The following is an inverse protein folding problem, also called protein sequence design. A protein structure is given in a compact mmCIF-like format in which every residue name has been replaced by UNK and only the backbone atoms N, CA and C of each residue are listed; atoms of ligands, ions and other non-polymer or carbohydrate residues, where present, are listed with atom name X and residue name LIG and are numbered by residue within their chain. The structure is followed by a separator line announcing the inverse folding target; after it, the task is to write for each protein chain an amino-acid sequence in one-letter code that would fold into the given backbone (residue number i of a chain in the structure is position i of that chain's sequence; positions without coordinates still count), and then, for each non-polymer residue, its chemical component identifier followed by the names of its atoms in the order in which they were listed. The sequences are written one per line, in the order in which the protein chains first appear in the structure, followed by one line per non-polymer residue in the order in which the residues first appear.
data_IF_128389811610
#
_entry.id   IF_128389811610
#
_cell.length_a   1.000
_cell.length_b   1.000
_cell.length_c   1.000
_cell.angle_alpha   90.00
_cell.angle_beta   90.00
_cell.angle_gamma   90.00
#
_symmetry.space_group_name_H-M   'P 1'
#
loop_
_entity.id
_entity.type
_entity.pdbx_description
1 polymer ?
#
# COMPACT_ATOMS: atom_id res chain seq x y z
N UNK A 1 26.47 12.15 -14.98
CA UNK A 1 26.18 11.71 -14.21
C UNK A 1 24.81 10.78 -14.46
N UNK A 2 24.80 9.34 -13.96
CA UNK A 2 24.01 8.49 -14.13
C UNK A 2 22.96 8.83 -12.63
N UNK A 3 21.59 9.21 -13.37
CA UNK A 3 20.48 9.24 -12.13
C UNK A 3 20.53 7.85 -11.38
N UNK A 4 21.23 7.69 -10.04
CA UNK A 4 21.14 6.47 -9.32
C UNK A 4 19.31 6.61 -9.07
N UNK A 5 19.16 5.61 -9.77
CA UNK A 5 17.29 5.36 -9.78
C UNK A 5 17.55 4.76 -8.52
N UNK A 6 16.40 5.72 -7.67
CA UNK A 6 16.55 5.39 -6.09
C UNK A 6 15.57 4.04 -5.92
N UNK A 7 16.13 3.49 -5.59
CA UNK A 7 15.19 1.71 -5.68
C UNK A 7 14.68 1.39 -4.51
N UNK A 8 13.96 0.63 -4.03
CA UNK A 8 13.44 -0.10 -2.43
C UNK A 8 12.35 -1.27 -3.11
N UNK A 9 12.84 -1.86 -1.86
CA UNK A 9 12.60 -3.57 -2.09
C UNK A 9 10.98 -3.11 -0.36
N UNK A 10 10.38 -4.60 -0.23
CA UNK A 10 9.57 -4.75 1.31
C UNK A 10 10.42 -4.77 2.27
N UNK A 11 11.82 -5.26 2.08
CA UNK A 11 12.60 -5.77 3.57
C UNK A 11 13.25 -4.02 4.05
N UNK A 12 13.67 -3.18 2.77
CA UNK A 12 13.97 -2.07 2.73
C UNK A 12 12.73 -1.10 3.46
N UNK A 13 11.80 -0.95 3.32
CA UNK A 13 10.53 -0.44 3.24
C UNK A 13 10.11 -0.58 4.75
N UNK A 14 10.48 -2.08 5.22
CA UNK A 14 10.24 -2.30 6.81
C UNK A 14 11.25 -1.97 7.64
N UNK A 15 12.13 -1.40 7.26
CA UNK A 15 13.84 -1.24 7.91
C UNK A 15 13.64 0.20 8.29
N UNK A 16 13.44 0.87 7.04
CA UNK A 16 12.89 2.20 7.56
C UNK A 16 12.15 2.47 8.52
N UNK A 17 10.86 2.01 8.41
CA UNK A 17 9.76 1.67 9.44
C UNK A 17 10.32 1.39 10.80
N UNK A 18 10.79 0.35 10.92
CA UNK A 18 11.19 -0.35 12.32
C UNK A 18 12.74 0.81 12.98
N UNK A 19 13.25 1.28 12.09
CA UNK A 19 14.36 2.33 12.30
C UNK A 19 13.65 3.61 13.02
N UNK A 20 12.73 4.19 12.37
CA UNK A 20 11.66 5.32 12.91
C UNK A 20 11.55 4.62 14.08
N UNK A 21 10.95 3.81 14.44
CA UNK A 21 10.68 3.17 15.97
C UNK A 21 11.12 2.95 16.58
N UNK A 22 12.65 2.40 16.51
CA UNK A 22 13.77 1.72 16.70
C UNK A 22 14.31 3.28 18.08
N UNK A 23 14.73 4.38 17.27
CA UNK A 23 14.99 5.42 17.84
C UNK A 23 13.99 6.22 18.79
N UNK A 24 12.68 5.95 18.82
CA UNK A 24 12.02 6.42 19.59
C UNK A 24 12.37 6.11 20.83
N UNK A 25 12.46 7.08 21.70
CA UNK A 25 13.48 6.80 23.46
C UNK A 25 11.96 6.03 24.31
N UNK A 26 12.46 4.89 24.92
CA UNK A 26 11.83 4.27 25.95
C UNK A 26 11.27 5.00 26.99
N UNK A 27 10.38 5.96 26.83
CA UNK A 27 10.32 6.87 28.18
C UNK A 27 9.27 5.60 29.30
N UNK A 28 9.76 5.48 29.87
CA UNK A 28 8.47 4.81 31.28
C UNK A 28 7.99 5.86 31.77
N UNK A 29 8.15 6.97 31.39
CA UNK A 29 7.53 8.54 31.79
C UNK A 29 7.05 9.34 30.92
N UNK A 30 7.35 8.98 29.49
CA UNK A 30 7.14 10.37 28.56
C UNK A 30 5.92 10.24 27.62
N UNK A 31 5.70 11.01 26.22
CA UNK A 31 4.58 10.78 25.55
C UNK A 31 4.93 9.65 24.71
N UNK A 32 5.48 8.51 24.67
CA UNK A 32 5.27 7.08 23.94
C UNK A 32 5.72 6.69 24.97
N UNK A 33 5.30 6.57 25.80
CA UNK A 33 4.92 5.10 26.96
C UNK A 33 4.69 4.99 26.59
N UNK A 34 3.01 4.64 25.38
CA UNK A 34 2.42 3.93 25.00
C UNK A 34 2.35 3.45 23.58
N UNK A 35 1.91 2.49 23.12
CA UNK A 35 2.34 1.67 21.93
C UNK A 35 1.72 3.02 20.87
N UNK A 36 0.54 2.98 21.03
CA UNK A 36 -0.13 3.92 20.22
C UNK A 36 0.37 5.26 19.72
N UNK A 37 0.91 5.88 20.98
CA UNK A 37 1.55 7.21 20.77
C UNK A 37 2.80 6.97 20.05
N UNK A 38 3.46 6.28 20.46
CA UNK A 38 4.85 5.94 19.39
C UNK A 38 4.48 5.66 17.87
N UNK A 39 3.76 4.66 17.65
CA UNK A 39 3.36 4.46 16.45
C UNK A 39 2.47 5.84 15.96
N UNK A 40 1.79 6.26 16.10
CA UNK A 40 1.41 7.83 15.83
C UNK A 40 2.39 8.91 15.23
N UNK A 41 3.54 8.23 16.15
CA UNK A 41 4.48 9.15 15.65
C UNK A 41 5.43 9.09 14.30
N UNK A 42 5.71 7.19 14.36
CA UNK A 42 6.17 6.63 13.20
C UNK A 42 5.50 6.98 11.85
N UNK A 43 4.08 6.83 11.87
CA UNK A 43 3.29 7.51 10.70
C UNK A 43 2.81 8.85 10.75
N UNK A 44 3.27 9.47 11.03
CA UNK A 44 3.19 11.09 10.93
C UNK A 44 1.59 10.89 11.23
N UNK A 45 0.50 10.53 12.07
CA UNK A 45 -0.49 10.65 12.65
C UNK A 45 -0.67 11.76 13.57
N UNK A 46 -1.65 12.69 13.29
CA UNK A 46 -1.79 13.84 14.01
C UNK A 46 -2.51 13.57 15.36
N UNK A 47 -2.80 13.93 16.48
CA UNK A 47 -2.93 13.76 18.11
C UNK A 47 -3.98 12.22 17.92
N UNK A 48 -2.65 11.64 19.10
CA UNK A 48 -2.82 9.91 19.41
C UNK A 48 -4.05 9.55 20.43
N UNK A 49 -4.77 10.64 20.60
CA UNK A 49 -5.85 10.36 21.62
C UNK A 49 -6.98 10.69 20.57
N UNK A 50 -7.26 10.57 19.29
CA UNK A 50 -8.46 10.38 18.86
C UNK A 50 -9.00 9.02 18.20
N UNK A 51 -10.46 8.97 18.14
CA UNK A 51 -10.55 7.92 17.63
C UNK A 51 -10.27 7.55 16.40
N UNK A 52 -10.12 8.50 15.71
CA UNK A 52 -9.86 8.60 14.07
C UNK A 52 -8.13 8.01 13.78
N UNK A 53 -7.31 8.82 14.68
CA UNK A 53 -5.41 8.13 15.38
C UNK A 53 -5.48 6.60 15.31
N UNK A 54 -6.84 6.18 16.18
CA UNK A 54 -6.12 4.82 16.42
C UNK A 54 -6.64 4.15 15.23
N UNK A 55 -7.77 3.96 14.13
CA UNK A 55 -8.20 3.71 13.41
C UNK A 55 -6.78 3.52 11.73
N UNK A 56 -6.40 4.96 11.89
CA UNK A 56 -5.44 4.87 10.82
C UNK A 56 -4.20 4.14 11.43
N UNK A 57 -3.87 4.13 12.90
CA UNK A 57 -2.85 3.39 13.70
C UNK A 57 -2.97 2.07 13.02
N UNK A 58 -4.03 1.75 13.39
CA UNK A 58 -4.74 -0.01 12.90
C UNK A 58 -4.53 -0.48 11.47
N UNK A 59 -4.98 0.11 10.75
CA UNK A 59 -4.67 0.19 9.31
C UNK A 59 -2.93 0.19 8.92
N UNK A 60 -2.55 1.20 9.43
CA UNK A 60 -1.32 1.33 8.98
C UNK A 60 -0.25 -0.22 10.01
N UNK A 61 -0.47 -0.36 10.73
CA UNK A 61 -0.12 -2.25 11.59
C UNK A 61 -0.54 -3.36 10.75
N UNK A 62 -1.68 -2.97 10.23
CA UNK A 62 -2.06 -4.20 9.09
C UNK A 62 -1.38 -4.38 7.90
N UNK A 63 -1.40 -2.97 7.40
CA UNK A 63 -0.28 -3.17 6.34
C UNK A 63 1.40 -3.60 5.97
N UNK A 64 1.49 -3.20 7.92
CA UNK A 64 2.84 -4.07 7.74
C UNK A 64 3.07 -5.53 8.42
N UNK A 65 1.72 -5.45 8.82
CA UNK A 65 1.66 -7.37 8.99
C UNK A 65 1.85 -8.28 7.93
N UNK A 66 1.06 -7.10 6.85
CA UNK A 66 0.70 -8.08 5.28
C UNK A 66 1.86 -7.88 4.59
N UNK A 67 2.69 -6.94 5.00
CA UNK A 67 4.14 -6.42 4.56
C UNK A 67 5.64 -7.84 4.99
N UNK A 68 5.30 -7.76 5.97
CA UNK A 68 5.93 -8.95 6.99
C UNK A 68 5.47 -10.61 6.31
N UNK A 69 4.25 -10.56 6.14
CA UNK A 69 3.99 -11.90 5.42
C UNK A 69 4.51 -12.17 3.89
N UNK A 70 4.44 -11.10 3.31
CA UNK A 70 5.00 -10.99 2.11
C UNK A 70 6.55 -10.72 2.01
N UNK A 71 7.13 -10.50 2.88
CA UNK A 71 8.66 -10.80 3.02
C UNK A 71 9.10 -11.82 3.24
N UNK A 72 7.92 -12.46 4.54
CA UNK A 72 8.40 -14.20 4.91
C UNK A 72 7.96 -14.87 3.17
N UNK A 73 7.13 -15.04 2.49
CA UNK A 73 6.85 -15.56 1.62
C UNK A 73 7.70 -15.88 0.21
N UNK A 74 8.38 -14.61 0.21
CA UNK A 74 9.18 -14.09 -0.70
C UNK A 74 10.40 -14.83 -0.08
N UNK A 75 10.93 -14.92 0.84
CA UNK A 75 12.18 -15.64 1.38
C UNK A 75 12.30 -17.33 1.50
N UNK A 76 11.12 -17.55 2.01
CA UNK A 76 10.49 -19.11 1.41
C UNK A 76 10.54 -19.60 0.79
N UNK A 77 10.76 -18.77 -0.53
CA UNK A 77 10.44 -19.33 -1.98
C UNK A 77 12.14 -19.31 -2.46
N UNK A 78 13.35 -18.70 -1.57
CA UNK A 78 14.58 -19.15 -1.89
C UNK A 78 14.98 -20.48 -1.22
N UNK A 79 15.81 -21.02 -2.65
CA UNK A 79 15.75 -22.81 -2.24
C UNK A 79 17.36 -22.41 -1.13
N UNK A 80 17.71 -23.05 -0.29
CA UNK A 80 18.70 -23.41 0.65
C UNK A 80 19.10 -22.24 1.53
N UNK A 81 17.78 -21.56 1.50
CA UNK A 81 18.09 -20.31 2.65
C UNK A 81 18.12 -20.78 4.17
N UNK A 82 18.97 -20.39 5.18
CA UNK A 82 18.99 -20.70 6.08
C UNK A 82 17.95 -19.78 7.12
N UNK A 83 16.88 -20.46 7.75
CA UNK A 83 15.46 -19.98 8.45
C UNK A 83 15.70 -19.41 9.43
N UNK A 84 16.75 -19.99 10.16
CA UNK A 84 17.68 -19.75 11.06
C UNK A 84 18.23 -18.28 11.36
N UNK A 85 19.04 -17.85 9.96
CA UNK A 85 19.26 -16.38 10.02
C UNK A 85 18.70 -15.50 9.35
N UNK A 86 17.59 -15.94 8.09
CA UNK A 86 16.88 -15.09 7.43
C UNK A 86 15.33 -15.13 7.65
N UNK A 87 14.72 -16.00 8.39
CA UNK A 87 13.35 -15.93 8.49
C UNK A 87 12.65 -15.85 9.80
N UNK A 88 13.31 -16.18 10.73
CA UNK A 88 13.12 -16.14 12.14
C UNK A 88 13.22 -14.62 13.16
N UNK A 89 14.23 -14.16 12.51
CA UNK A 89 14.43 -12.65 13.37
C UNK A 89 13.30 -11.93 12.54
N UNK A 90 12.65 -12.51 10.95
CA UNK A 90 11.79 -11.76 10.53
C UNK A 90 10.36 -11.70 10.87
N UNK A 91 10.48 -13.20 11.71
CA UNK A 91 8.99 -13.81 12.33
C UNK A 91 9.06 -12.85 13.51
N UNK A 92 10.35 -13.12 14.62
CA UNK A 92 10.00 -12.29 15.68
C UNK A 92 9.86 -10.61 15.50
N UNK A 93 10.33 -9.90 14.36
CA UNK A 93 9.96 -8.62 14.24
C UNK A 93 8.99 -8.73 13.97
N UNK A 94 8.16 -9.30 13.17
CA UNK A 94 6.23 -9.35 12.95
C UNK A 94 6.06 -9.28 14.32
N UNK A 95 6.30 -9.68 15.41
CA UNK A 95 5.20 -9.63 16.78
C UNK A 95 5.38 -8.13 17.21
N UNK A 96 5.97 -7.06 16.35
CA UNK A 96 6.18 -5.49 16.81
C UNK A 96 5.04 -4.67 16.19
N UNK A 97 4.38 -5.42 15.44
CA UNK A 97 3.01 -5.22 14.96
C UNK A 97 1.53 -5.92 15.46
N UNK A 98 1.83 -6.19 16.34
CA UNK A 98 0.69 -6.55 17.35
C UNK A 98 -1.03 -5.68 17.80
N UNK A 99 -1.41 -5.71 16.98
CA UNK A 99 -2.50 -4.47 17.65
C UNK A 99 -3.05 -4.41 18.70
N UNK A 100 -3.31 -5.81 19.93
CA UNK A 100 -3.68 -5.93 20.66
C UNK A 100 -2.70 -5.30 21.87
N UNK A 101 -0.90 -4.83 21.21
CA UNK A 101 -0.19 -4.25 22.24
C UNK A 101 -0.66 -2.69 22.51
N UNK A 102 -1.30 -1.91 21.28
CA UNK A 102 -1.58 -0.72 21.00
C UNK A 102 -1.62 0.27 22.59
N UNK A 103 -2.49 -0.32 23.77
CA UNK A 103 -2.53 0.10 24.74
C UNK A 103 -1.44 -0.09 25.84
N UNK A 104 -0.82 -1.03 25.68
CA UNK A 104 0.14 -1.41 26.34
C UNK A 104 1.38 -0.87 26.32
N UNK A 105 2.68 -0.99 27.10
CA UNK A 105 4.14 -0.02 26.91
C UNK A 105 4.80 -0.44 26.05
N UNK A 106 5.27 0.95 25.34
CA UNK A 106 6.47 1.00 24.33
C UNK A 106 7.67 -0.02 24.52
N UNK A 107 7.93 -0.57 25.42
CA UNK A 107 9.35 -1.43 25.76
C UNK A 107 8.69 -2.72 25.18
N UNK A 108 7.56 -3.31 25.09
CA UNK A 108 7.62 -4.56 25.12
C UNK A 108 7.69 -4.81 23.49
N UNK A 109 7.54 -3.73 22.51
CA UNK A 109 7.43 -3.21 21.37
C UNK A 109 9.07 -3.18 20.72
N UNK A 110 10.04 -2.11 21.33
CA UNK A 110 11.21 -1.97 21.17
C UNK A 110 12.56 -2.90 22.07
N UNK A 111 11.77 -3.69 23.00
CA UNK A 111 12.56 -5.06 22.74
C UNK A 111 12.43 -6.28 21.59
N UNK A 112 12.07 -6.25 21.04
CA UNK A 112 12.26 -6.77 19.58
C UNK A 112 12.82 -6.16 18.85
N UNK A 113 13.27 -5.01 19.21
CA UNK A 113 14.01 -4.61 17.82
C UNK A 113 15.61 -4.70 18.09
N UNK A 114 15.82 -5.87 18.59
CA UNK A 114 17.34 -6.06 18.79
C UNK A 114 18.29 -6.40 17.82
N UNK A 115 19.23 -6.01 18.08
CA UNK A 115 20.31 -6.19 17.41
C UNK A 115 20.57 -6.88 16.42
N UNK A 116 20.46 -8.09 16.91
CA UNK A 116 20.51 -9.50 15.36
C UNK A 116 19.27 -9.42 14.96
N UNK A 117 18.11 -8.83 15.43
CA UNK A 117 17.05 -9.02 14.33
C UNK A 117 16.91 -7.80 13.48
N UNK A 118 17.56 -6.59 13.87
CA UNK A 118 17.93 -5.75 12.64
C UNK A 118 18.41 -5.63 11.93
N UNK A 119 19.84 -6.56 12.28
CA UNK A 119 21.17 -7.19 11.60
C UNK A 119 20.84 -8.17 10.41
N UNK A 120 19.84 -9.12 10.79
CA UNK A 120 19.33 -9.78 10.03
C UNK A 120 18.44 -9.14 8.94
N UNK A 121 17.17 -8.07 9.45
CA UNK A 121 16.95 -7.27 8.15
C UNK A 121 17.45 -6.27 7.10
N UNK A 122 18.80 -6.26 7.72
CA UNK A 122 19.71 -5.17 6.77
C UNK A 122 20.47 -7.13 5.70
N UNK A 123 20.69 -7.87 6.39
CA UNK A 123 21.27 -8.89 5.25
C UNK A 123 19.61 -9.13 4.37
N UNK A 124 18.94 -9.90 5.07
CA UNK A 124 17.53 -9.84 4.06
C UNK A 124 17.09 -8.61 2.92
N UNK A 125 17.38 -7.46 3.42
CA UNK A 125 17.24 -6.11 2.16
C UNK A 125 18.51 -6.71 1.25
N UNK A 126 19.66 -6.91 1.68
CA UNK A 126 20.49 -7.21 0.45
C UNK A 126 20.18 -8.13 -0.41
N UNK A 127 19.69 -9.56 0.13
CA UNK A 127 19.30 -10.54 -0.24
C UNK A 127 18.54 -10.30 -1.30
N UNK A 128 17.51 -9.58 -0.87
CA UNK A 128 15.88 -9.12 -2.19
C UNK A 128 16.13 -8.48 -2.83
N UNK A 129 17.41 -7.55 -2.59
CA UNK A 129 17.61 -6.39 -4.11
C UNK A 129 18.37 -7.08 -5.14
N UNK A 130 18.83 -8.23 -4.94
CA UNK A 130 19.53 -9.27 -5.91
C UNK A 130 18.11 -9.88 -6.71
N UNK A 131 17.37 -10.26 -5.85
CA UNK A 131 16.37 -11.07 -6.57
C UNK A 131 15.60 -10.42 -7.60
N UNK A 132 15.43 -10.91 -8.97
CA UNK A 132 14.79 -10.08 -10.05
C UNK A 132 13.01 -10.16 -9.67
N UNK A 133 12.71 -8.93 -9.81
CA UNK A 133 11.04 -8.10 -9.51
C UNK A 133 10.57 -8.28 -8.21
N UNK A 134 11.76 -7.99 -7.19
CA UNK A 134 11.21 -7.45 -5.86
C UNK A 134 11.96 -6.19 -5.52
N UNK A 135 12.59 -5.65 -6.59
CA UNK A 135 13.40 -3.94 -6.59
C UNK A 135 12.34 -3.56 -7.02
N UNK A 136 11.76 -2.14 -6.82
CA UNK A 136 10.92 -1.03 -7.08
C UNK A 136 11.58 0.63 -7.70
N UNK A 137 11.50 1.09 -8.33
CA UNK A 137 11.78 2.64 -8.63
C UNK A 137 10.51 2.62 -7.31
N UNK A 138 11.02 4.04 -6.71
CA UNK A 138 10.06 4.58 -5.90
C UNK A 138 9.73 5.35 -6.53
N UNK A 139 8.18 5.53 -6.48
CA UNK A 139 7.26 7.11 -7.04
C UNK A 139 7.30 7.95 -6.11
N UNK A 140 7.75 9.60 -7.49
CA UNK A 140 7.89 10.62 -6.50
C UNK A 140 6.69 11.03 -5.59
N UNK A 141 6.50 11.84 -4.59
CA UNK A 141 5.39 11.79 -3.40
C UNK A 141 4.75 13.03 -4.64
N UNK A 142 4.97 14.03 -5.31
CA UNK A 142 4.28 14.44 -5.87
C UNK A 142 3.51 13.76 -6.80
N UNK A 143 3.35 12.74 -7.28
CA UNK A 143 2.22 11.78 -8.37
C UNK A 143 1.60 11.08 -7.35
N UNK A 144 2.24 10.74 -5.93
CA UNK A 144 1.12 10.28 -5.53
C UNK A 144 -0.03 10.82 -4.69
N UNK A 145 0.62 12.35 -4.73
CA UNK A 145 -0.22 13.41 -4.40
C UNK A 145 -1.33 14.27 -5.27
N UNK A 146 -0.91 13.92 -6.44
CA UNK A 146 -1.71 14.56 -7.59
C UNK A 146 -2.69 12.91 -7.71
N UNK A 147 -2.03 11.86 -7.51
CA UNK A 147 -3.03 10.88 -7.81
C UNK A 147 -4.22 10.76 -6.86
N UNK A 148 -3.91 10.79 -5.44
CA UNK A 148 -4.95 11.02 -4.16
C UNK A 148 -5.41 12.43 -4.70
N UNK A 149 -5.14 13.43 -4.73
CA UNK A 149 -6.20 14.43 -5.11
C UNK A 149 -7.26 14.54 -6.28
N UNK A 150 -6.54 13.75 -7.12
CA UNK A 150 -7.87 13.36 -8.44
C UNK A 150 -8.69 12.33 -7.88
N UNK A 151 -8.53 11.48 -7.24
CA UNK A 151 -9.10 10.30 -6.38
C UNK A 151 -10.39 11.32 -5.60
N UNK A 152 -10.08 12.11 -5.04
CA UNK A 152 -10.91 12.77 -3.90
C UNK A 152 -12.00 13.41 -4.91
N UNK A 153 -11.55 13.97 -6.17
CA UNK A 153 -12.06 14.77 -6.92
C UNK A 153 -13.19 13.90 -7.59
N UNK A 154 -13.03 12.92 -8.68
CA UNK A 154 -13.66 11.83 -9.07
C UNK A 154 -14.87 11.65 -8.04
N UNK A 155 -14.62 11.13 -6.83
CA UNK A 155 -15.36 10.56 -5.47
C UNK A 155 -16.60 11.27 -5.30
N UNK A 156 -15.93 13.27 -5.50
CA UNK A 156 -17.35 13.64 -5.42
C UNK A 156 -18.17 13.73 -6.50
N UNK A 157 -17.31 13.87 -7.76
CA UNK A 157 -18.13 13.78 -8.96
C UNK A 157 -19.06 12.81 -9.16
N UNK A 158 -18.42 11.64 -9.19
CA UNK A 158 -19.26 10.15 -9.03
C UNK A 158 -20.68 9.96 -7.84
N UNK A 159 -20.44 10.73 -6.59
CA UNK A 159 -21.64 11.10 -5.43
C UNK A 159 -22.57 11.92 -6.17
N UNK A 160 -22.25 13.05 -6.66
CA UNK A 160 -22.98 13.69 -7.01
C UNK A 160 -23.61 13.70 -8.63
N UNK A 161 -23.26 12.69 -9.42
CA UNK A 161 -23.51 11.95 -10.21
C UNK A 161 -24.71 11.66 -10.83
N UNK A 162 -25.66 11.30 -12.32
CA UNK A 162 -26.94 10.70 -12.08
C UNK A 162 -27.04 9.08 -12.06
N UNK A 163 -25.87 8.57 -11.75
CA UNK A 163 -25.46 7.37 -11.75
C UNK A 163 -26.81 6.52 -11.01
N UNK A 164 -26.94 5.28 -11.14
CA UNK A 164 -27.84 4.49 -10.48
C UNK A 164 -27.36 4.44 -9.15
N UNK A 165 -28.19 4.10 -7.92
CA UNK A 165 -27.95 3.68 -6.87
C UNK A 165 -26.92 2.77 -6.59
N UNK A 166 -26.82 1.89 -6.57
CA UNK A 166 -26.04 0.38 -6.68
C UNK A 166 -24.62 0.69 -7.45
N UNK A 167 -24.68 1.53 -8.55
CA UNK A 167 -23.45 1.44 -9.39
C UNK A 167 -23.05 2.41 -8.70
N UNK A 168 -23.35 3.63 -8.74
CA UNK A 168 -23.07 4.70 -8.04
C UNK A 168 -22.15 4.25 -6.08
N UNK A 169 -22.80 3.77 -5.49
CA UNK A 169 -21.89 2.86 -4.75
C UNK A 169 -20.96 2.11 -4.75
N UNK A 170 -20.56 0.99 -6.17
CA UNK A 170 -19.59 0.43 -5.91
C UNK A 170 -18.88 1.02 -7.06
N UNK A 171 -18.86 2.46 -7.58
CA UNK A 171 -17.47 2.96 -7.94
C UNK A 171 -17.06 3.79 -7.00
N UNK A 172 -17.94 4.44 -5.89
CA UNK A 172 -16.84 4.89 -4.74
C UNK A 172 -15.97 4.16 -4.24
N UNK A 173 -16.67 2.71 -3.87
CA UNK A 173 -15.80 1.52 -2.86
C UNK A 173 -14.36 1.22 -4.02
N UNK A 174 -14.72 1.45 -4.94
CA UNK A 174 -13.68 1.10 -6.14
C UNK A 174 -13.01 2.68 -5.65
N UNK A 175 -13.21 3.79 -6.00
CA UNK A 175 -12.52 4.40 -5.91
C UNK A 175 -11.96 4.81 -4.39
N UNK A 176 -12.57 4.41 -3.36
CA UNK A 176 -11.82 4.30 -1.95
C UNK A 176 -10.63 3.06 -2.05
N UNK A 177 -11.08 2.07 -3.18
CA UNK A 177 -9.86 1.05 -2.78
C UNK A 177 -8.38 1.60 -3.23
N UNK A 178 -8.54 2.40 -4.96
CA UNK A 178 -7.51 3.21 -5.26
C UNK A 178 -6.73 4.39 -4.36
N UNK A 179 -7.77 5.09 -3.14
CA UNK A 179 -7.29 5.96 -2.68
C UNK A 179 -6.66 5.33 -1.67
N UNK A 180 -6.61 4.15 -0.79
CA UNK A 180 -5.94 3.40 0.14
C UNK A 180 -4.82 2.85 -0.65
N UNK A 181 -4.93 2.42 -1.88
CA UNK A 181 -3.18 2.01 -2.53
C UNK A 181 -2.55 2.74 -2.30
N UNK A 182 -2.88 4.34 -3.06
CA UNK A 182 -2.11 5.00 -3.18
C UNK A 182 -1.30 5.70 -1.63
N UNK A 183 -2.25 5.32 -0.50
CA UNK A 183 -1.81 6.22 0.73
C UNK A 183 -1.03 4.77 1.36
N UNK A 184 -1.24 3.42 0.83
CA UNK A 184 -0.80 3.00 1.61
C UNK A 184 0.70 2.33 0.97
N UNK A 185 1.26 2.83 -0.06
CA UNK A 185 2.11 2.67 -0.97
C UNK A 185 3.54 2.63 -0.40
N UNK A 186 3.56 3.91 0.51
CA UNK A 186 4.74 4.04 1.29
C UNK A 186 5.11 2.80 2.42
N UNK A 187 3.91 1.98 2.41
CA UNK A 187 4.55 0.62 3.39
C UNK A 187 4.24 -0.57 2.78
N UNK A 188 3.72 -0.79 1.88
CA UNK A 188 3.40 -2.25 0.74
C UNK A 188 3.78 -1.89 -0.56
N UNK A 189 4.51 -0.66 -1.21
CA UNK A 189 4.95 -0.54 -2.77
C UNK A 189 4.16 -0.32 -3.59
N UNK A 190 4.46 -1.33 -4.72
CA UNK A 190 3.94 -0.97 -5.86
C UNK A 190 3.21 -2.16 -5.94
N UNK A 191 3.44 -3.22 -5.11
CA UNK A 191 2.17 -4.18 -5.19
C UNK A 191 1.17 -4.19 -4.58
N UNK A 192 0.81 -3.20 -3.58
CA UNK A 192 -0.41 -3.02 -3.45
C UNK A 192 -1.31 -2.28 -4.63
N UNK A 193 -0.68 -1.65 -5.07
CA UNK A 193 -1.58 -0.25 -6.52
C UNK A 193 -1.70 -1.73 -7.40
N UNK A 194 -0.81 -2.68 -7.60
CA UNK A 194 -1.16 -3.93 -8.49
C UNK A 194 -2.96 -4.32 -7.68
N UNK A 195 -2.84 -5.14 -6.47
CA UNK A 195 -3.66 -5.17 -5.91
C UNK A 195 -5.22 -4.62 -6.04
N UNK A 196 -4.99 -3.30 -5.92
CA UNK A 196 -6.03 -2.68 -5.70
C UNK A 196 -6.75 -2.06 -7.94
N UNK A 197 -6.10 -2.22 -8.49
CA UNK A 197 -6.01 -2.12 -9.81
C UNK A 197 -6.56 -3.54 -10.30
N UNK A 198 -6.50 -4.78 -9.86
CA UNK A 198 -6.48 -6.04 -10.14
C UNK A 198 -7.71 -5.95 -9.76
N UNK A 199 -8.34 -5.13 -8.18
CA UNK A 199 -9.65 -5.61 -7.97
C UNK A 199 -10.84 -4.80 -8.54
N UNK A 200 -10.45 -4.19 -8.81
CA UNK A 200 -11.46 -2.72 -9.74
C UNK A 200 -11.28 -3.53 -11.02
N UNK A 201 -10.20 -3.67 -11.69
CA UNK A 201 -10.61 -4.52 -13.14
C UNK A 201 -11.51 -5.77 -12.64
N UNK A 202 -11.57 -6.65 -11.97
CA UNK A 202 -11.81 -7.50 -11.39
C UNK A 202 -13.52 -7.56 -11.33
N UNK A 203 -13.99 -6.29 -10.44
CA UNK A 203 -15.17 -5.96 -9.56
C UNK A 203 -16.31 -5.67 -11.01
N UNK A 204 -15.39 -4.76 -12.03
CA UNK A 204 -16.07 -3.97 -13.12
C UNK A 204 -16.59 -5.56 -14.10
N UNK A 205 -15.43 -6.25 -14.37
CA UNK A 205 -15.52 -7.47 -15.28
C UNK A 205 -16.91 -8.35 -14.71
N UNK A 206 -16.83 -8.34 -13.29
CA UNK A 206 -17.50 -9.48 -13.03
C UNK A 206 -19.19 -8.95 -12.74
N UNK A 207 -19.62 -7.53 -12.67
CA UNK A 207 -20.73 -6.83 -12.19
C UNK A 207 -21.45 -6.17 -13.70
N UNK A 208 -22.92 -6.80 -13.93
CA UNK A 208 -23.44 -6.82 -15.25
C UNK A 208 -23.93 -5.36 -15.08
N UNK A 209 -24.58 -4.64 -13.71
CA UNK A 209 -24.74 -3.03 -13.79
C UNK A 209 -24.05 -2.11 -13.62
N UNK A 210 -22.63 -2.51 -13.47
CA UNK A 210 -21.71 -1.71 -14.05
C UNK A 210 -21.14 -1.54 -15.14
N UNK A 211 -20.83 -2.98 -15.60
CA UNK A 211 -20.74 -2.78 -16.99
C UNK A 211 -21.87 -2.16 -18.11
N UNK A 212 -22.97 -2.39 -17.66
CA UNK A 212 -24.33 -1.85 -18.29
C UNK A 212 -24.42 0.06 -18.46
N UNK A 213 -24.08 0.63 -16.75
CA UNK A 213 -23.44 1.95 -16.98
C UNK A 213 -22.61 2.51 -17.35
N UNK A 214 -21.85 1.45 -18.06
CA UNK A 214 -20.50 2.21 -18.91
C UNK A 214 -20.81 1.90 -20.60
N UNK A 215 -21.41 1.19 -20.66
CA UNK A 215 -21.75 0.29 -22.47
C UNK A 215 -22.69 1.77 -22.59
N UNK A 216 -23.68 1.61 -21.89
CA UNK A 216 -25.22 2.49 -22.06
C UNK A 216 -25.47 3.76 -22.44
N UNK A 217 -23.83 4.36 -22.28
CA UNK A 217 -23.90 6.19 -22.38
C UNK A 217 -24.39 6.76 -21.05
N UNK A 218 -24.29 6.34 -20.06
CA UNK A 218 -24.85 7.60 -19.10
C UNK A 218 -24.51 8.61 -19.23
N UNK A 219 -26.17 9.73 -18.70
CA UNK A 219 -25.47 11.12 -19.10
C UNK A 219 -24.23 11.50 -18.09
N UNK A 220 -23.36 10.77 -18.07
CA UNK A 220 -22.40 11.06 -16.60
C UNK A 220 -20.89 9.97 -17.37
N UNK A 221 -20.71 10.00 -18.78
CA UNK A 221 -20.05 9.30 -19.97
C UNK A 221 -18.67 9.89 -18.89
N UNK A 222 -18.34 11.27 -19.06
CA UNK A 222 -16.96 12.47 -18.51
C UNK A 222 -16.59 11.37 -17.15
N UNK A 223 -17.88 11.74 -15.95
CA UNK A 223 -17.13 10.86 -14.67
C UNK A 223 -16.76 9.30 -14.79
N UNK A 224 -17.27 8.48 -15.44
CA UNK A 224 -16.74 6.90 -16.11
C UNK A 224 -16.01 7.52 -16.77
N UNK A 225 -15.16 7.83 -17.10
CA UNK A 225 -13.77 8.78 -18.43
C UNK A 225 -12.52 8.69 -16.98
N UNK A 226 -13.45 9.80 -15.92
CA UNK A 226 -12.40 10.08 -15.02
C UNK A 226 -12.15 8.96 -14.29
N UNK A 227 -12.98 8.09 -14.01
CA UNK A 227 -12.62 6.88 -13.42
C UNK A 227 -12.27 5.59 -14.36
N UNK A 228 -12.04 5.69 -15.45
CA UNK A 228 -11.06 5.29 -16.32
C UNK A 228 -9.64 5.33 -16.40
N UNK A 229 -9.48 6.66 -16.54
CA UNK A 229 -8.15 7.29 -16.34
C UNK A 229 -7.65 7.48 -15.27
N UNK A 230 -8.21 7.34 -14.13
CA UNK A 230 -7.27 7.51 -12.48
C UNK A 230 -7.13 5.67 -12.81
N UNK A 231 -7.98 4.84 -13.02
CA UNK A 231 -7.04 3.33 -12.88
C UNK A 231 -5.66 3.36 -13.63
N UNK A 232 -6.24 3.74 -15.08
CA UNK A 232 -4.91 3.86 -15.85
C UNK A 232 -3.65 4.71 -15.69
N UNK A 233 -3.46 5.43 -15.07
CA UNK A 233 -3.03 6.61 -13.89
C UNK A 233 -2.18 5.42 -13.36
N UNK A 234 -2.93 4.88 -12.18
CA UNK A 234 -2.34 4.27 -11.50
C UNK A 234 -1.71 2.85 -12.03
N UNK A 235 -1.77 1.95 -12.42
CA UNK A 235 -1.81 1.41 -13.60
C UNK A 235 -0.43 1.44 -13.92
N UNK A 236 -0.23 2.76 -14.52
CA UNK A 236 1.03 3.47 -15.53
C UNK A 236 1.79 3.49 -13.88
N UNK A 237 1.81 4.07 -12.76
CA UNK A 237 2.48 4.20 -11.88
C UNK A 237 3.11 2.66 -11.40
N UNK A 238 2.69 1.61 -11.11
CA UNK A 238 2.96 0.71 -10.89
C UNK A 238 3.94 -0.29 -11.75
N UNK A 239 3.48 -0.23 -12.89
CA UNK A 239 4.59 -0.33 -14.39
C UNK A 239 5.69 0.57 -14.56
N UNK A 240 5.58 1.80 -14.01
CA UNK A 240 6.96 2.69 -13.70
C UNK A 240 7.74 1.80 -12.21
N UNK A 241 6.98 1.84 -11.67
CA UNK A 241 8.15 1.10 -10.36
C UNK A 241 8.42 -0.11 -10.78
N UNK A 242 7.84 -0.82 -10.94
CA UNK A 242 8.04 -2.31 -10.70
C UNK A 242 9.09 -2.53 -12.25
N UNK A 243 9.22 -1.77 -13.46
CA UNK A 243 9.32 -1.89 -14.89
C UNK A 243 9.45 -3.17 -15.48
N UNK A 244 7.92 -3.24 -15.18
CA UNK A 244 7.68 -4.39 -15.78
C UNK A 244 6.55 -3.96 -16.80
N UNK A 245 6.38 -4.92 -17.69
CA UNK A 245 6.10 -4.38 -19.43
C UNK A 245 4.74 -4.52 -18.90
N UNK A 246 3.69 -5.18 -18.50
CA UNK A 246 2.43 -5.41 -18.56
C UNK A 246 1.72 -6.00 -17.43
N UNK A 247 0.66 -5.31 -16.49
CA UNK A 247 -0.84 -5.88 -16.58
C UNK A 247 -2.13 -5.63 -17.69
N UNK A 248 -0.75 -5.05 -18.98
CA UNK A 248 -1.82 -4.64 -19.95
C UNK A 248 -2.51 -5.57 -20.71
N UNK A 249 -2.25 -6.88 -20.60
CA UNK A 249 -3.62 -7.65 -21.29
C UNK A 249 -4.98 -7.68 -20.51
N UNK A 250 -4.89 -7.66 -19.18
CA UNK A 250 -5.83 -7.75 -17.90
C UNK A 250 -6.45 -5.75 -18.31
N UNK A 251 -5.88 -5.32 -18.21
CA UNK A 251 -6.26 -3.34 -18.46
C UNK A 251 -6.49 -3.41 -19.56
N UNK A 252 -6.05 -3.92 -20.75
CA UNK A 252 -6.84 -3.41 -21.89
C UNK A 252 -8.10 -4.57 -21.90
N UNK A 253 -7.80 -5.42 -22.02
CA UNK A 253 -9.41 -5.93 -21.46
C UNK A 253 -10.66 -5.12 -21.01
N UNK A 254 -10.27 -4.74 -20.08
CA UNK A 254 -11.01 -3.57 -18.94
C UNK A 254 -11.15 -2.22 -19.25
N UNK A 255 -10.36 -2.07 -20.02
CA UNK A 255 -10.70 -0.07 -20.49
C UNK A 255 -11.17 -0.10 -21.58
N UNK A 256 -11.55 -0.86 -22.45
CA UNK A 256 -12.83 -0.73 -23.71
C UNK A 256 -14.14 -0.68 -22.86
N UNK A 257 -14.13 -1.26 -21.69
CA UNK A 257 -15.06 -1.79 -21.28
C UNK A 257 -15.24 -0.77 -20.19
N UNK A 258 -14.28 0.21 -20.06
CA UNK A 258 -14.82 1.61 -19.35
C UNK A 258 -14.48 2.72 -20.02
N UNK A 259 -14.49 2.75 -21.37
CA UNK A 259 -15.02 3.91 -22.43
C UNK A 259 -13.04 4.28 -23.04
N UNK A 260 -12.44 3.97 -22.01
CA UNK A 260 -10.64 4.58 -22.60
C UNK A 260 -10.12 3.51 -23.34
N UNK A 261 -10.69 3.76 -24.49
CA UNK A 261 -10.25 2.85 -25.88
C UNK A 261 -10.57 3.77 -26.84
N UNK A 262 -11.21 4.68 -26.97
CA UNK A 262 -11.58 5.76 -28.61
C UNK A 262 -11.23 6.83 -28.00
N UNK A 263 -9.70 7.07 -28.78
CA UNK A 263 -9.17 7.84 -29.32
C UNK A 263 -7.74 8.13 -29.41
#
# INVERSE_FOLDING_TARGET
MSEVENKTNPAERLRQILNSARVLPPQITGQWKICRNAWCEVFEIEDPHTEDALVQVMGRLTQMRMLFEELIENLEGIESLDDHLFIDPIKELSKSVNLNHLNSTWNNVTSLFSDRNMTSLDFVQNLIAQLPGLSETVLPEEELNSISKQSDELYDRISNSNLPKGVKAIFLDLIRELQNAVHEYRIRGAKRLKEAVAKVVGTVVVNPEVKEAIAHGSKDEEAIQAFANLVARIEKAYRFATQIKSLYEAVAVALPLLGAGAK
#
